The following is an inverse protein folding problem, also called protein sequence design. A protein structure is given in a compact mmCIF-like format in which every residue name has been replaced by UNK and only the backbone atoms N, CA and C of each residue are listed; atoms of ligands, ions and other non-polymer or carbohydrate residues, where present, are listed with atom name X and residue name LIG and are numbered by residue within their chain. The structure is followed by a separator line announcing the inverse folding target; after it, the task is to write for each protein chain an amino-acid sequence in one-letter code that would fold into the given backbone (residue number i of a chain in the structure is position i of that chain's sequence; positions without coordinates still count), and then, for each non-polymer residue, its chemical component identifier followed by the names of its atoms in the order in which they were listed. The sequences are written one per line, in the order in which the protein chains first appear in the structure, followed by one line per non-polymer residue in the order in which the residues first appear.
data_IF_058601997360
#
_entry.id   IF_058601997360
#
_cell.length_a   1.000
_cell.length_b   1.000
_cell.length_c   1.000
_cell.angle_alpha   90.00
_cell.angle_beta   90.00
_cell.angle_gamma   90.00
#
_symmetry.space_group_name_H-M   'P 1'
#
loop_
_entity.id
_entity.type
_entity.pdbx_description
1 polymer ?
#
# COMPACT_ATOMS: atom_id res chain seq x y z
N UNK A 1 -27.97 1.71 -17.93
CA UNK A 1 -27.51 2.45 -16.48
C UNK A 1 -26.18 2.27 -16.47
N UNK A 2 -24.86 3.16 -16.34
CA UNK A 2 -23.51 2.13 -15.89
C UNK A 2 -23.65 0.84 -15.28
N UNK A 3 -22.30 0.01 -15.81
CA UNK A 3 -22.18 -1.07 -14.56
C UNK A 3 -21.79 -0.61 -13.23
N UNK A 4 -22.58 -1.00 -12.24
CA UNK A 4 -22.36 -0.74 -10.78
C UNK A 4 -20.96 -2.14 -10.37
N UNK A 5 -20.51 -1.83 -9.33
CA UNK A 5 -19.45 -2.59 -8.53
C UNK A 5 -20.15 -3.78 -8.39
N UNK A 6 -20.87 -3.83 -8.26
CA UNK A 6 -22.26 -5.16 -7.99
C UNK A 6 -21.83 -5.84 -8.78
N UNK A 7 -22.22 -5.48 -10.19
CA UNK A 7 -22.43 -6.22 -11.41
C UNK A 7 -20.83 -6.50 -12.09
N UNK A 8 -19.66 -6.18 -11.33
CA UNK A 8 -18.63 -6.85 -11.77
C UNK A 8 -18.13 -8.32 -11.87
N UNK A 9 -18.37 -8.94 -12.80
CA UNK A 9 -18.41 -10.55 -12.52
C UNK A 9 -16.57 -10.89 -12.66
N UNK A 10 -16.56 -11.59 -11.05
CA UNK A 10 -15.49 -12.11 -11.14
C UNK A 10 -15.28 -13.70 -11.52
N UNK A 11 -14.46 -14.11 -12.00
CA UNK A 11 -13.91 -15.26 -13.36
C UNK A 11 -12.60 -15.45 -12.83
N UNK A 12 -12.06 -16.94 -12.17
CA UNK A 12 -11.00 -17.00 -12.02
C UNK A 12 -10.00 -16.82 -12.96
N UNK A 13 -9.35 -16.22 -13.07
CA UNK A 13 -8.21 -16.30 -14.26
C UNK A 13 -7.38 -17.31 -14.45
N UNK A 14 -7.24 -17.65 -15.63
CA UNK A 14 -6.36 -19.07 -16.18
C UNK A 14 -4.72 -18.70 -16.21
N UNK A 15 -4.04 -19.18 -15.54
CA UNK A 15 -2.85 -18.86 -15.31
C UNK A 15 -1.70 -20.03 -16.71
N UNK A 16 -2.47 -20.77 -17.02
CA UNK A 16 -1.79 -21.45 -18.00
C UNK A 16 -1.95 -20.82 -19.21
N UNK A 17 -3.02 -20.23 -19.55
CA UNK A 17 -4.06 -19.20 -20.87
C UNK A 17 -2.67 -17.73 -20.89
N UNK A 18 -2.93 -17.14 -19.64
CA UNK A 18 -1.96 -15.94 -19.79
C UNK A 18 -0.11 -16.82 -20.01
N UNK A 19 0.53 -17.82 -18.86
CA UNK A 19 1.52 -17.68 -19.55
C UNK A 19 2.02 -18.34 -20.75
N UNK A 20 1.17 -18.75 -21.12
CA UNK A 20 1.27 -19.23 -22.98
C UNK A 20 1.03 -18.36 -23.87
N UNK A 21 0.28 -17.55 -23.43
CA UNK A 21 0.01 -16.28 -24.33
C UNK A 21 1.56 -15.05 -24.18
N UNK A 22 2.02 -14.93 -22.89
CA UNK A 22 3.49 -14.16 -22.40
C UNK A 22 4.50 -15.07 -23.18
N UNK A 23 4.43 -16.31 -23.20
CA UNK A 23 5.44 -17.38 -24.19
C UNK A 23 5.02 -16.57 -25.71
N UNK A 24 4.37 -16.59 -26.16
CA UNK A 24 3.97 -16.57 -27.34
C UNK A 24 4.24 -15.27 -27.93
N UNK A 25 4.13 -14.22 -27.17
CA UNK A 25 3.98 -12.85 -27.67
C UNK A 25 6.07 -12.32 -27.16
N UNK A 26 6.40 -12.96 -26.39
CA UNK A 26 8.00 -12.90 -26.43
C UNK A 26 8.74 -13.31 -27.37
N UNK A 27 8.01 -14.67 -27.96
CA UNK A 27 8.90 -15.21 -29.07
C UNK A 27 8.60 -14.38 -30.22
N UNK A 28 7.37 -13.50 -30.52
CA UNK A 28 7.10 -12.72 -31.18
C UNK A 28 7.74 -11.29 -31.03
N UNK A 29 8.50 -10.67 -29.79
CA UNK A 29 8.81 -9.84 -29.41
C UNK A 29 10.16 -9.86 -30.55
N UNK A 30 10.89 -11.47 -29.76
CA UNK A 30 12.44 -11.74 -30.36
C UNK A 30 12.46 -12.01 -32.01
N UNK A 31 11.38 -12.36 -32.67
CA UNK A 31 11.51 -12.66 -34.13
C UNK A 31 11.32 -11.22 -34.43
N UNK A 32 10.69 -9.98 -34.02
CA UNK A 32 10.13 -9.08 -34.61
C UNK A 32 11.47 -8.28 -35.45
N UNK A 33 10.41 -7.90 -36.48
CA UNK A 33 12.21 -7.13 -37.61
C UNK A 33 11.51 -5.30 -37.61
N UNK A 34 10.99 -4.76 -36.48
CA UNK A 34 10.76 -3.73 -36.79
C UNK A 34 10.18 -3.38 -34.98
N UNK A 35 10.28 -1.98 -34.66
CA UNK A 35 9.54 -1.57 -33.44
C UNK A 35 8.38 -1.40 -33.54
N UNK A 36 7.91 -1.03 -34.19
CA UNK A 36 5.99 -1.14 -34.33
C UNK A 36 5.61 -2.64 -33.85
N UNK A 37 6.11 -4.14 -34.40
CA UNK A 37 5.57 -5.39 -34.25
C UNK A 37 6.28 -5.55 -32.84
N UNK A 38 7.12 -5.14 -31.47
CA UNK A 38 7.53 -5.04 -30.79
C UNK A 38 6.74 -4.32 -29.40
N UNK A 39 6.05 -3.08 -30.43
CA UNK A 39 5.11 -2.37 -29.37
C UNK A 39 4.09 -3.03 -29.56
N UNK A 40 3.28 -3.70 -31.04
CA UNK A 40 1.63 -4.88 -30.90
C UNK A 40 1.93 -5.90 -30.12
N UNK A 41 3.30 -6.65 -29.83
CA UNK A 41 3.24 -7.62 -29.12
C UNK A 41 2.87 -7.26 -27.55
N UNK A 42 4.19 -5.79 -26.60
CA UNK A 42 3.98 -5.43 -25.66
C UNK A 42 2.57 -5.03 -25.39
N UNK A 43 1.79 -4.41 -26.16
CA UNK A 43 0.31 -3.74 -25.89
C UNK A 43 -0.73 -5.52 -25.35
N UNK A 44 -0.50 -6.36 -26.54
CA UNK A 44 -0.79 -7.67 -25.95
C UNK A 44 -0.45 -7.96 -24.84
N UNK A 45 0.70 -8.37 -24.48
CA UNK A 45 0.92 -8.76 -23.38
C UNK A 45 0.85 -7.84 -22.04
N UNK A 46 0.41 -6.86 -21.76
CA UNK A 46 0.56 -5.70 -21.36
C UNK A 46 -1.08 -6.16 -20.89
N UNK A 47 -2.15 -5.66 -21.76
CA UNK A 47 -3.50 -5.87 -21.84
C UNK A 47 -3.55 -7.32 -21.46
N UNK A 48 -3.27 -8.57 -21.47
CA UNK A 48 -3.66 -9.63 -20.69
C UNK A 48 -3.10 -9.91 -19.15
N UNK A 49 -2.00 -9.38 -19.14
CA UNK A 49 -1.44 -9.21 -17.66
C UNK A 49 -2.60 -8.06 -16.75
N UNK A 50 -2.88 -7.04 -17.21
CA UNK A 50 -3.77 -5.91 -16.65
C UNK A 50 -5.13 -6.82 -16.43
N UNK A 51 -5.96 -7.64 -17.18
CA UNK A 51 -6.92 -7.89 -17.48
C UNK A 51 -6.83 -9.75 -15.91
N UNK A 52 -5.73 -10.49 -15.93
CA UNK A 52 -5.40 -11.00 -14.80
C UNK A 52 -5.19 -10.28 -13.30
N UNK A 53 -4.73 -9.23 -13.43
CA UNK A 53 -4.40 -8.41 -12.69
C UNK A 53 -6.00 -7.99 -11.88
N UNK A 54 -6.58 -7.13 -12.93
CA UNK A 54 -8.19 -7.16 -12.27
C UNK A 54 -9.15 -8.40 -11.69
N UNK A 55 -8.69 -9.34 -11.67
CA UNK A 55 -9.71 -10.06 -11.39
C UNK A 55 -8.93 -10.08 -9.59
N UNK A 56 -7.45 -10.76 -9.60
CA UNK A 56 -6.99 -10.27 -8.29
C UNK A 56 -7.30 -9.21 -7.49
N UNK A 57 -7.44 -8.01 -8.14
CA UNK A 57 -7.71 -6.87 -7.48
C UNK A 57 -9.18 -6.93 -7.02
N UNK A 58 -10.30 -7.34 -7.70
CA UNK A 58 -11.46 -7.77 -7.75
C UNK A 58 -11.76 -8.86 -6.56
N UNK A 59 -10.77 -10.09 -6.51
CA UNK A 59 -11.56 -10.76 -5.68
C UNK A 59 -10.84 -10.20 -3.82
N UNK A 60 -9.58 -9.46 -4.25
CA UNK A 60 -9.07 -8.77 -2.81
C UNK A 60 -9.63 -7.76 -2.41
N UNK A 61 -10.51 -6.57 -3.40
CA UNK A 61 -11.05 -6.24 -2.70
C UNK A 61 -12.84 -6.74 -1.89
N UNK A 62 -13.22 -7.62 -2.43
CA UNK A 62 -14.22 -8.40 -1.70
C UNK A 62 -13.70 -9.20 -0.46
N UNK A 63 -12.69 -9.54 -0.86
CA UNK A 63 -12.24 -10.08 0.85
C UNK A 63 -12.48 -9.37 1.85
N UNK A 64 -11.79 -8.60 1.32
CA UNK A 64 -11.22 -6.80 2.34
C UNK A 64 -12.52 -6.29 2.29
N UNK A 65 -13.75 -6.93 2.10
CA UNK A 65 -14.68 -5.92 2.47
C UNK A 65 -15.66 -6.80 3.47
N UNK A 66 -15.74 -8.24 3.23
CA UNK A 66 -15.93 -8.61 4.23
C UNK A 66 -14.76 -10.08 4.28
N UNK A 67 -14.36 -10.08 5.16
CA UNK A 67 -13.36 -11.35 5.60
C UNK A 67 -13.58 -12.94 5.87
N UNK A 68 -15.12 -12.55 6.14
CA UNK A 68 -15.95 -14.25 6.17
C UNK A 68 -16.06 -14.76 5.12
N UNK A 69 -16.08 -13.70 4.08
CA UNK A 69 -16.61 -14.94 2.79
C UNK A 69 -15.51 -15.52 2.62
N UNK A 70 -15.89 -16.71 2.45
CA UNK A 70 -14.58 -17.81 1.77
C UNK A 70 -14.22 -18.16 0.77
N UNK A 71 -15.50 -17.66 -0.14
CA UNK A 71 -15.12 -18.05 -1.24
C UNK A 71 -13.99 -17.11 -2.02
N UNK A 72 -14.06 -15.61 -1.67
CA UNK A 72 -13.24 -14.53 -1.61
C UNK A 72 -11.86 -14.33 -0.88
N UNK A 73 -11.96 -15.12 0.18
CA UNK A 73 -10.88 -15.64 1.01
C UNK A 73 -9.82 -16.84 0.39
N UNK A 74 -10.28 -17.24 -0.16
CA UNK A 74 -9.93 -18.33 -1.13
C UNK A 74 -8.87 -18.04 -2.21
N UNK A 75 -10.07 -16.93 -2.72
CA UNK A 75 -9.47 -16.79 -4.57
C UNK A 75 -8.66 -15.91 -4.34
N UNK A 76 -8.81 -14.73 -3.30
CA UNK A 76 -7.27 -13.87 -3.23
C UNK A 76 -5.83 -15.04 -2.93
N UNK A 77 -6.23 -15.87 -1.62
CA UNK A 77 -5.50 -16.57 -1.18
C UNK A 77 -4.45 -16.90 -2.45
N UNK A 78 -5.52 -17.74 -3.38
CA UNK A 78 -5.29 -18.61 -4.45
C UNK A 78 -4.11 -17.25 -5.55
N UNK A 79 -4.56 -16.41 -5.82
CA UNK A 79 -4.07 -15.33 -6.57
C UNK A 79 -2.46 -14.98 -5.87
N UNK A 80 -2.36 -14.94 -4.36
CA UNK A 80 -1.10 -15.02 -3.74
C UNK A 80 -0.19 -15.81 -4.34
N UNK A 81 -0.79 -16.78 -3.77
CA UNK A 81 -0.13 -18.27 -4.36
C UNK A 81 0.58 -18.50 -5.69
N UNK A 82 -0.28 -18.09 -6.77
CA UNK A 82 -0.31 -17.95 -8.20
C UNK A 82 1.14 -16.11 -8.58
N UNK A 83 0.74 -15.33 -8.10
CA UNK A 83 1.39 -13.83 -8.59
C UNK A 83 3.10 -14.50 -8.79
N UNK A 84 3.79 -15.24 -7.93
CA UNK A 84 5.31 -15.36 -8.21
C UNK A 84 5.32 -16.27 -9.38
N UNK A 85 4.93 -17.03 -10.03
CA UNK A 85 4.85 -17.66 -11.35
C UNK A 85 4.30 -16.62 -12.24
N UNK A 86 3.76 -15.86 -11.88
CA UNK A 86 3.11 -14.90 -13.71
C UNK A 86 3.96 -14.00 -13.70
N UNK A 87 4.74 -13.31 -12.22
CA UNK A 87 5.62 -12.63 -11.94
C UNK A 87 7.10 -12.71 -12.95
N UNK A 88 7.47 -14.31 -12.55
CA UNK A 88 8.49 -14.73 -13.59
C UNK A 88 8.22 -14.95 -15.15
N UNK A 89 7.06 -15.33 -15.44
CA UNK A 89 6.99 -15.13 -17.05
C UNK A 89 6.67 -13.80 -17.52
N UNK A 90 6.36 -12.43 -16.31
CA UNK A 90 6.25 -11.33 -17.21
C UNK A 90 7.65 -10.54 -17.46
N UNK A 91 8.54 -11.29 -16.21
CA UNK A 91 10.03 -10.80 -16.05
C UNK A 91 10.84 -11.03 -17.34
N UNK A 92 10.75 -12.37 -17.58
CA UNK A 92 11.65 -12.81 -19.27
C UNK A 92 10.64 -11.90 -20.37
N UNK A 93 10.04 -11.47 -20.30
CA UNK A 93 9.52 -10.76 -21.33
C UNK A 93 9.74 -9.46 -21.33
N UNK A 94 9.70 -8.67 -20.12
CA UNK A 94 10.34 -7.29 -19.93
C UNK A 94 11.60 -7.50 -20.05
N UNK A 95 12.19 -8.58 -19.30
CA UNK A 95 13.74 -8.21 -19.95
C UNK A 95 14.24 -8.25 -21.33
N UNK A 96 13.54 -9.10 -22.15
CA UNK A 96 13.75 -9.11 -23.51
C UNK A 96 13.22 -7.40 -23.89
N UNK A 97 12.02 -6.59 -23.72
CA UNK A 97 12.25 -5.68 -23.95
C UNK A 97 13.24 -4.80 -23.46
N UNK A 98 13.88 -4.57 -22.91
CA UNK A 98 14.98 -3.94 -22.22
C UNK A 98 16.51 -4.48 -23.06
N UNK A 99 15.90 -4.76 -23.29
CA UNK A 99 17.83 -5.68 -24.44
C UNK A 99 17.21 -5.13 -25.53
N UNK A 100 16.51 -4.59 -25.76
CA UNK A 100 15.97 -4.83 -27.88
C UNK A 100 16.44 -4.05 -28.32
N UNK A 101 17.16 -4.23 -29.33
CA UNK A 101 17.74 -3.25 -30.49
C UNK A 101 16.59 -2.47 -30.45
N UNK A 102 15.64 -2.16 -30.75
CA UNK A 102 14.32 -1.14 -30.69
C UNK A 102 14.32 -0.51 -29.67
N UNK A 103 14.61 -0.69 -28.46
CA UNK A 103 15.00 0.15 -27.72
C UNK A 103 14.32 1.63 -27.35
N UNK A 104 15.42 2.35 -28.19
CA UNK A 104 14.69 3.82 -28.14
C UNK A 104 13.41 4.23 -28.69
N UNK A 105 12.91 3.07 -29.68
CA UNK A 105 11.74 3.60 -30.19
C UNK A 105 10.91 3.09 -28.98
N UNK A 106 10.72 2.17 -28.24
CA UNK A 106 9.85 1.25 -27.13
C UNK A 106 9.87 2.66 -26.36
N UNK A 107 11.07 2.98 -25.85
CA UNK A 107 11.11 4.38 -24.63
C UNK A 107 10.18 5.60 -25.19
N UNK A 108 10.32 5.93 -26.56
CA UNK A 108 9.70 6.62 -27.21
C UNK A 108 7.98 7.04 -27.16
N UNK A 109 7.46 5.14 -27.21
CA UNK A 109 6.64 5.21 -27.30
C UNK A 109 5.60 4.61 -25.98
N UNK A 110 6.31 4.77 -24.61
CA UNK A 110 5.64 4.07 -23.60
C UNK A 110 6.24 4.91 -22.26
N UNK A 111 7.31 6.17 -22.84
CA UNK A 111 8.20 6.93 -21.95
C UNK A 111 9.24 5.82 -21.07
N UNK A 112 10.22 6.40 -21.02
CA UNK A 112 11.42 5.99 -20.17
C UNK A 112 11.36 5.20 -19.08
N UNK A 113 10.53 5.97 -18.16
CA UNK A 113 10.12 5.39 -16.61
C UNK A 113 10.46 3.81 -16.64
N UNK A 114 9.93 3.08 -17.66
CA UNK A 114 9.41 1.88 -17.43
C UNK A 114 10.65 1.07 -18.03
N UNK A 115 11.15 1.38 -18.89
CA UNK A 115 12.81 0.90 -19.11
C UNK A 115 13.73 0.99 -17.59
N UNK A 116 13.70 2.20 -16.78
CA UNK A 116 14.60 2.26 -15.52
C UNK A 116 14.23 1.77 -14.39
N UNK A 117 12.70 0.93 -14.60
CA UNK A 117 12.27 0.07 -13.78
C UNK A 117 12.50 -1.45 -13.74
N UNK A 118 12.17 -1.41 -14.88
CA UNK A 118 12.82 -2.90 -15.22
C UNK A 118 14.43 -3.78 -15.19
N UNK A 119 15.21 -2.05 -15.50
CA UNK A 119 16.46 -2.37 -14.98
C UNK A 119 16.60 -2.39 -13.44
N UNK A 120 16.25 -1.78 -12.86
CA UNK A 120 16.43 -2.14 -11.42
C UNK A 120 15.97 -3.13 -11.00
N UNK A 121 14.77 -3.57 -11.25
CA UNK A 121 14.44 -4.95 -11.26
C UNK A 121 15.00 -6.17 -11.53
N UNK A 122 15.95 -5.99 -12.57
CA UNK A 122 16.98 -7.10 -13.13
C UNK A 122 17.66 -7.09 -12.06
N UNK A 123 18.16 -6.01 -11.53
CA UNK A 123 19.33 -5.29 -10.44
C UNK A 123 18.90 -6.29 -9.24
N UNK A 124 17.72 -5.89 -8.49
CA UNK A 124 17.61 -6.30 -7.07
C UNK A 124 17.03 -7.79 -6.96
N UNK A 125 16.47 -8.63 -8.20
CA UNK A 125 16.01 -10.12 -8.14
C UNK A 125 16.84 -11.13 -9.03
N UNK A 126 17.22 -11.77 -7.94
CA UNK A 126 18.44 -12.72 -8.96
C UNK A 126 18.07 -14.12 -7.64
N UNK A 127 18.83 -15.33 -8.18
CA UNK A 127 18.54 -16.49 -7.99
C UNK A 127 19.12 -16.64 -6.52
N UNK A 128 20.66 -15.81 -6.57
CA UNK A 128 21.11 -15.60 -5.50
C UNK A 128 20.30 -14.93 -4.09
N UNK A 129 19.13 -14.08 -4.05
CA UNK A 129 18.52 -13.26 -3.45
C UNK A 129 17.56 -14.18 -3.22
N UNK A 130 17.12 -14.53 -4.17
CA UNK A 130 15.95 -14.98 -3.99
C UNK A 130 15.22 -15.67 -2.51
N UNK A 131 15.96 -16.76 -1.74
CA UNK A 131 15.42 -17.08 -0.95
C UNK A 131 15.26 -16.12 0.32
N UNK A 132 16.25 -15.07 0.29
CA UNK A 132 16.16 -13.99 1.41
C UNK A 132 15.16 -12.95 1.20
N UNK A 133 14.16 -12.98 0.06
CA UNK A 133 13.46 -11.74 -0.01
C UNK A 133 11.86 -13.00 -0.04
N UNK A 134 11.65 -14.28 0.01
CA UNK A 134 11.06 -15.09 0.39
C UNK A 134 10.78 -14.65 2.07
N UNK A 135 12.16 -14.80 2.80
CA UNK A 135 12.18 -14.87 4.03
C UNK A 135 12.09 -13.24 4.68
N UNK A 136 12.48 -12.33 4.29
CA UNK A 136 11.87 -10.74 4.35
C UNK A 136 10.50 -10.50 4.07
N UNK A 137 9.60 -11.57 3.43
CA UNK A 137 8.46 -11.28 3.18
C UNK A 137 7.39 -11.85 3.91
N UNK A 138 7.94 -12.72 4.67
CA UNK A 138 7.49 -14.09 5.60
C UNK A 138 7.37 -13.11 6.93
N UNK A 139 8.59 -12.37 7.03
CA UNK A 139 9.04 -11.53 8.25
C UNK A 139 7.76 -10.18 8.49
N UNK A 140 7.70 -9.90 7.54
CA UNK A 140 7.05 -8.38 6.85
C UNK A 140 5.20 -9.38 7.56
N UNK A 141 4.84 -10.52 6.98
CA UNK A 141 3.97 -10.49 7.27
C UNK A 141 3.34 -10.73 8.69
N UNK A 142 4.46 -11.71 9.65
CA UNK A 142 4.50 -11.83 10.34
C UNK A 142 4.16 -10.93 11.47
N UNK A 143 5.18 -9.65 11.01
CA UNK A 143 4.92 -8.11 11.86
C UNK A 143 3.52 -8.13 11.75
N UNK A 144 2.85 -7.74 10.86
CA UNK A 144 1.62 -7.00 10.69
C UNK A 144 0.53 -8.08 11.15
N UNK A 145 1.12 -9.23 11.51
CA UNK A 145 -0.27 -10.11 11.83
C UNK A 145 -0.28 -10.44 13.50
N UNK A 146 1.15 -9.96 14.18
CA UNK A 146 1.02 -9.62 15.42
C UNK A 146 0.68 -8.07 16.18
N UNK A 147 0.63 -7.10 15.24
CA UNK A 147 -0.04 -5.88 15.07
C UNK A 147 -1.30 -6.43 15.16
N UNK A 148 -2.16 -6.86 14.32
CA UNK A 148 -3.28 -6.86 14.37
C UNK A 148 -3.87 -7.73 15.02
N UNK A 149 -3.02 -8.59 16.15
CA UNK A 149 -3.38 -9.52 17.08
C UNK A 149 -3.05 -8.94 18.87
N UNK A 150 -2.66 -7.77 18.74
CA UNK A 150 -2.75 -6.80 19.64
C UNK A 150 -3.99 -6.86 20.37
N UNK A 151 -4.45 -7.05 21.59
CA UNK A 151 -5.76 -7.24 22.06
C UNK A 151 -5.72 -5.90 23.26
N UNK A 152 -6.49 -5.12 23.77
CA UNK A 152 -6.60 -3.93 24.97
C UNK A 152 -7.84 -4.56 25.48
N UNK A 153 -7.93 -4.90 26.80
CA UNK A 153 -8.65 -5.23 27.77
C UNK A 153 -8.95 -4.36 28.45
N UNK A 154 -10.34 -3.60 27.81
CA UNK A 154 -11.45 -2.15 27.78
C UNK A 154 -12.76 -2.56 28.49
N UNK A 155 -12.85 -1.56 29.64
CA UNK A 155 -14.67 -1.88 30.01
C UNK A 155 -14.58 -3.26 30.01
N UNK A 156 -14.37 -4.37 30.58
CA UNK A 156 -14.89 -6.10 29.98
C UNK A 156 -15.02 -6.32 28.51
N UNK A 157 -14.39 -5.30 28.11
CA UNK A 157 -14.31 -5.99 25.88
C UNK A 157 -12.82 -6.06 26.14
N UNK A 158 -12.41 -6.38 24.80
CA UNK A 158 -11.19 -6.75 24.65
C UNK A 158 -11.19 -6.01 23.13
N UNK A 159 -10.23 -4.67 23.04
CA UNK A 159 -10.42 -4.25 21.49
C UNK A 159 -9.22 -4.53 20.65
N UNK A 160 -9.48 -3.74 19.75
CA UNK A 160 -8.14 -3.80 18.81
C UNK A 160 -7.66 -2.02 19.04
N UNK A 161 -6.16 -1.89 18.35
CA UNK A 161 -5.40 -0.39 18.50
C UNK A 161 -6.37 0.03 17.82
N UNK A 162 -7.42 0.27 16.89
CA UNK A 162 -7.90 1.04 15.68
C UNK A 162 -9.35 1.60 16.92
N UNK A 163 -9.94 0.39 17.52
CA UNK A 163 -11.43 0.61 18.54
C UNK A 163 -11.12 1.40 19.75
N UNK A 164 -9.89 1.38 19.82
CA UNK A 164 -9.05 2.07 21.29
C UNK A 164 -8.84 3.53 20.70
N UNK A 165 -8.84 3.60 19.87
CA UNK A 165 -8.24 5.37 18.99
C UNK A 165 -9.48 6.48 19.55
N UNK A 166 -10.80 5.99 19.85
CA UNK A 166 -11.74 7.54 19.95
C UNK A 166 -11.05 7.77 21.57
N UNK A 167 -11.03 6.83 22.31
CA UNK A 167 -11.04 6.81 24.04
C UNK A 167 -9.48 7.79 23.84
N UNK A 168 -8.45 7.38 23.07
CA UNK A 168 -7.50 8.08 23.38
C UNK A 168 -7.45 9.86 23.26
N UNK A 169 -8.31 10.07 22.62
CA UNK A 169 -8.75 11.38 22.53
C UNK A 169 -10.12 11.94 23.15
N UNK A 170 -9.98 10.96 24.11
CA UNK A 170 -11.24 11.64 25.19
C UNK A 170 -11.74 12.81 25.93
N UNK A 171 -12.28 13.36 26.28
CA UNK A 171 -12.24 14.69 27.22
C UNK A 171 -12.24 14.41 28.93
N UNK A 172 -12.34 13.15 29.05
CA UNK A 172 -11.57 12.95 30.01
C UNK A 172 -10.35 12.56 30.43
N UNK A 173 -9.47 13.09 31.28
CA UNK A 173 -8.10 12.63 31.19
C UNK A 173 -7.82 11.13 31.86
N UNK A 174 -8.56 10.73 32.22
CA UNK A 174 -8.60 9.53 33.52
C UNK A 174 -8.60 8.27 31.92
N UNK A 175 -9.69 8.22 31.19
CA UNK A 175 -10.28 7.43 29.95
C UNK A 175 -8.89 7.41 29.38
N UNK A 176 -8.54 8.97 28.59
CA UNK A 176 -7.51 9.05 27.73
C UNK A 176 -6.07 8.41 27.67
N UNK A 177 -5.84 8.32 29.53
CA UNK A 177 -4.54 8.05 29.83
C UNK A 177 -4.82 6.41 30.15
N UNK A 178 -5.65 5.84 30.61
CA UNK A 178 -6.09 5.05 30.84
C UNK A 178 -5.63 3.89 29.02
N UNK A 179 -6.34 4.91 28.53
CA UNK A 179 -6.70 4.26 27.14
C UNK A 179 -4.99 3.98 26.19
N UNK A 180 -4.35 5.18 26.29
CA UNK A 180 -2.54 5.15 26.11
C UNK A 180 -2.00 4.27 26.84
N UNK A 181 -2.07 3.91 28.09
CA UNK A 181 -1.75 2.83 28.94
C UNK A 181 -1.76 1.57 28.96
N UNK A 182 -3.14 1.65 28.54
CA UNK A 182 -3.60 -0.12 27.96
C UNK A 182 -2.92 -0.45 26.20
N UNK A 183 -2.77 0.63 25.54
CA UNK A 183 -2.11 0.11 24.10
C UNK A 183 -0.37 0.17 25.08
N UNK A 184 -0.07 0.92 25.44
CA UNK A 184 1.37 0.75 25.45
C UNK A 184 2.23 -0.56 25.93
N UNK A 185 1.07 -1.16 27.15
CA UNK A 185 1.42 -2.36 27.83
C UNK A 185 1.05 -3.70 27.30
N UNK A 186 0.39 -3.20 26.20
CA UNK A 186 0.20 -4.58 24.85
C UNK A 186 0.97 -4.57 24.13
N UNK A 187 1.77 -3.17 23.66
CA UNK A 187 3.17 -3.50 23.38
C UNK A 187 3.78 -3.70 23.81
N UNK A 188 4.33 -3.58 25.28
CA UNK A 188 5.51 -3.72 25.92
C UNK A 188 5.17 -5.16 26.20
N UNK A 189 4.35 -6.00 25.89
CA UNK A 189 3.80 -7.27 26.55
C UNK A 189 4.16 -8.40 24.94
N UNK A 190 4.27 -7.67 23.98
CA UNK A 190 4.40 -8.15 22.30
C UNK A 190 6.25 -7.75 21.84
N UNK A 191 6.32 -7.04 23.47
CA UNK A 191 8.10 -6.68 22.72
C UNK A 191 8.91 -7.69 22.45
N UNK A 192 9.05 -8.96 23.14
CA UNK A 192 10.30 -9.43 22.35
C UNK A 192 10.07 -10.01 21.04
N UNK A 193 8.82 -10.38 20.47
CA UNK A 193 8.45 -10.90 19.56
C UNK A 193 8.42 -9.56 18.27
N UNK A 194 7.98 -8.27 18.93
CA UNK A 194 8.59 -7.05 17.98
C UNK A 194 9.99 -7.10 17.98
N UNK A 195 10.77 -7.20 18.89
CA UNK A 195 12.28 -6.96 18.68
C UNK A 195 13.20 -8.31 17.72
N UNK A 196 12.52 -9.51 17.99
CA UNK A 196 12.87 -10.41 17.11
C UNK A 196 12.57 -10.36 16.12
N UNK A 197 11.20 -10.04 15.37
CA UNK A 197 11.22 -10.08 14.34
C UNK A 197 12.24 -8.72 13.55
N UNK A 198 11.94 -7.62 13.70
CA UNK A 198 12.70 -6.62 13.55
C UNK A 198 14.14 -6.84 13.22
N UNK A 199 15.08 -7.84 14.28
CA UNK A 199 16.51 -7.60 14.36
C UNK A 199 16.78 -8.71 13.08
N UNK A 200 15.80 -9.96 12.97
CA UNK A 200 15.85 -10.80 11.38
C UNK A 200 15.70 -9.91 10.24
N UNK A 201 14.76 -9.25 10.32
CA UNK A 201 14.37 -8.06 9.04
C UNK A 201 16.04 -7.66 8.75
N UNK A 202 16.31 -7.21 9.84
CA UNK A 202 17.52 -5.96 9.74
C UNK A 202 18.85 -7.13 9.02
N UNK A 203 18.91 -8.59 9.54
CA UNK A 203 20.00 -9.72 9.33
C UNK A 203 19.91 -9.53 7.62
N UNK A 204 18.57 -9.82 7.20
CA UNK A 204 17.96 -10.75 5.87
C UNK A 204 17.89 -9.67 5.35
N UNK A 205 18.04 -8.26 5.24
CA UNK A 205 18.29 -7.44 4.29
C UNK A 205 19.88 -6.99 3.97
N UNK A 206 20.48 -7.42 5.46
CA UNK A 206 22.26 -7.17 5.29
C UNK A 206 22.48 -7.98 4.19
N UNK A 207 22.09 -9.55 4.22
CA UNK A 207 22.62 -10.60 3.75
C UNK A 207 22.02 -10.34 1.96
N UNK A 208 20.67 -9.82 1.96
CA UNK A 208 20.43 -9.24 0.41
C UNK A 208 21.12 -8.29 -0.21
N UNK A 209 21.49 -7.53 0.75
CA UNK A 209 22.64 -6.55 0.42
C UNK A 209 23.94 -6.67 -0.55
N UNK A 210 24.54 -7.88 0.56
CA UNK A 210 25.66 -7.88 0.28
C UNK A 210 25.99 -8.97 -0.98
N UNK A 211 24.71 -9.99 -1.19
CA UNK A 211 24.66 -10.74 -2.22
C UNK A 211 24.52 -9.90 -3.56
N UNK A 212 23.53 -8.57 -3.49
CA UNK A 212 23.58 -7.75 -4.51
C UNK A 212 24.90 -6.98 -4.42
N UNK A 213 26.15 -7.09 -3.69
CA UNK A 213 27.34 -6.38 -4.02
C UNK A 213 27.20 -5.49 -3.85
N UNK A 214 26.49 -4.43 -2.59
CA UNK A 214 25.97 -3.31 -1.83
C UNK A 214 26.86 -3.52 -0.95
N UNK A 215 26.99 -1.94 0.01
CA UNK A 215 27.79 -1.87 0.99
C UNK A 215 27.02 -2.43 2.45
N UNK A 216 25.76 -1.91 2.14
CA UNK A 216 24.40 -2.28 2.67
C UNK A 216 23.30 -1.52 2.49
N UNK A 217 22.18 -2.14 3.20
CA UNK A 217 20.85 -2.06 2.36
C UNK A 217 19.95 -0.54 2.15
N UNK A 218 20.89 0.33 2.57
CA UNK A 218 20.31 1.54 2.23
C UNK A 218 20.21 2.02 0.78
N UNK A 219 21.38 1.65 -0.03
CA UNK A 219 21.25 1.48 -1.73
C UNK A 219 20.29 0.46 -2.22
N UNK A 220 20.29 -0.51 -1.68
CA UNK A 220 18.95 -1.28 -2.05
C UNK A 220 17.48 -0.96 -1.91
N UNK A 221 17.35 -0.29 -0.44
CA UNK A 221 16.10 0.38 -0.15
C UNK A 221 15.90 1.08 -1.02
N UNK A 222 17.06 2.28 -2.09
CA UNK A 222 16.16 3.40 -2.46
C UNK A 222 16.32 2.92 -4.09
N UNK A 223 16.80 1.67 -4.65
CA UNK A 223 16.63 1.38 -5.67
C UNK A 223 15.23 0.86 -5.58
N UNK A 224 14.92 0.03 -4.35
CA UNK A 224 13.50 -0.79 -4.31
C UNK A 224 12.29 0.59 -4.35
N UNK A 225 12.75 1.28 -4.28
CA UNK A 225 11.58 2.74 -3.83
C UNK A 225 11.71 3.50 -5.19
N UNK A 226 12.12 2.82 -5.84
CA UNK A 226 12.64 3.54 -7.54
C UNK A 226 13.06 5.19 -7.47
N UNK A 227 13.75 5.19 -6.60
CA UNK A 227 14.41 6.58 -6.60
C UNK A 227 15.29 7.07 -6.96
N UNK A 228 15.29 7.99 -8.61
CA UNK A 228 16.15 7.60 -9.54
C UNK A 228 16.13 9.01 -9.47
N UNK A 229 16.32 10.32 -9.27
CA UNK A 229 16.35 11.66 -9.45
C UNK A 229 16.64 12.26 -7.69
N UNK A 230 16.61 11.56 -6.93
CA UNK A 230 17.26 11.78 -5.61
C UNK A 230 18.30 10.47 -4.79
N UNK A 231 19.55 11.40 -3.85
CA UNK A 231 20.04 10.07 -3.28
C UNK A 231 19.68 10.48 -1.55
N UNK A 232 20.67 10.06 -1.30
CA UNK A 232 20.70 9.94 0.55
C UNK A 232 21.45 11.64 1.00
N UNK A 233 22.33 12.37 -0.05
CA UNK A 233 22.73 13.40 0.04
C UNK A 233 21.34 14.44 0.20
N UNK A 234 20.71 14.39 -0.44
CA UNK A 234 19.02 15.24 -1.19
C UNK A 234 18.18 14.94 0.28
N UNK A 235 17.88 13.75 1.10
CA UNK A 235 17.25 13.27 2.24
C UNK A 235 17.90 14.05 3.17
N UNK A 236 19.53 14.00 3.25
CA UNK A 236 20.02 14.26 4.43
C UNK A 236 20.36 16.30 4.86
N UNK A 237 20.09 16.61 3.56
CA UNK A 237 19.73 18.00 3.16
C UNK A 237 18.91 18.20 3.49
N UNK A 238 17.42 17.70 3.15
CA UNK A 238 16.11 18.07 3.44
C UNK A 238 16.09 17.67 4.70
N UNK A 239 16.29 16.62 5.46
CA UNK A 239 16.07 16.61 6.90
C UNK A 239 16.82 17.19 7.87
N UNK A 240 17.90 17.86 7.58
CA UNK A 240 18.41 19.33 8.14
C UNK A 240 17.22 20.51 8.14
N UNK A 241 17.08 21.03 6.96
CA UNK A 241 16.22 22.07 6.61
C UNK A 241 14.65 21.69 7.64
N UNK A 242 14.07 20.63 8.08
CA UNK A 242 13.27 19.74 8.82
C UNK A 242 13.39 20.19 10.17
N UNK A 243 15.01 19.94 10.40
CA UNK A 243 14.80 20.00 12.05
C UNK A 243 15.24 21.50 12.54
N UNK A 244 15.88 22.43 11.10
CA UNK A 244 15.68 23.58 11.31
C UNK A 244 14.38 25.01 11.76
N UNK A 245 13.70 24.29 10.19
CA UNK A 245 12.64 25.19 10.08
C UNK A 245 11.14 24.65 10.49
N UNK A 246 11.21 23.52 10.76
CA UNK A 246 9.77 22.76 10.80
C UNK A 246 9.80 22.35 12.02
N UNK A 247 10.61 22.01 12.79
CA UNK A 247 10.69 21.28 14.55
C UNK A 247 10.00 22.60 15.47
N UNK A 248 10.94 23.71 15.18
CA UNK A 248 10.67 25.25 15.91
C UNK A 248 8.96 25.27 15.83
N UNK A 249 8.47 25.30 14.63
CA UNK A 249 7.23 25.43 14.75
C UNK A 249 6.03 24.40 15.09
N UNK A 250 6.74 23.50 14.99
CA UNK A 250 5.96 22.19 15.34
C UNK A 250 5.86 22.37 16.91
N UNK A 251 6.88 22.83 17.81
CA UNK A 251 7.07 22.95 18.66
C UNK A 251 6.12 24.05 19.29
N UNK A 252 6.04 25.47 18.68
CA UNK A 252 5.24 26.52 19.19
C UNK A 252 3.54 25.56 18.96
N UNK A 253 3.50 24.88 17.54
CA UNK A 253 1.97 24.46 17.92
C UNK A 253 1.84 23.02 18.98
N UNK A 254 2.38 22.42 19.24
CA UNK A 254 2.21 21.80 20.31
C UNK A 254 1.96 22.90 21.90
N UNK A 255 2.71 23.68 22.17
CA UNK A 255 2.54 24.88 23.21
C UNK A 255 1.62 25.36 22.94
N UNK A 256 0.76 25.66 21.70
CA UNK A 256 -0.12 26.37 21.34
C UNK A 256 -1.36 25.12 21.51
N UNK A 257 -1.06 23.85 21.56
CA UNK A 257 -2.23 22.52 21.99
C UNK A 257 -2.29 22.86 23.56
N UNK A 258 -1.38 22.73 24.32
CA UNK A 258 -0.91 22.82 25.85
C UNK A 258 -1.93 23.25 26.18
N UNK A 259 -1.27 25.32 25.89
CA UNK A 259 -2.37 26.20 26.41
C UNK A 259 -3.96 25.97 26.08
N UNK A 260 -4.01 25.90 24.73
CA UNK A 260 -5.90 25.34 24.30
C UNK A 260 -6.48 24.57 25.16
N UNK A 261 -6.01 23.22 25.89
CA UNK A 261 -6.50 22.56 26.63
C UNK A 261 -6.25 22.65 28.33
N UNK A 262 -4.91 23.60 28.04
CA UNK A 262 -5.25 24.01 29.60
C UNK A 262 -4.46 23.35 30.53
N UNK A 263 -3.30 22.60 29.55
CA UNK A 263 -2.47 21.45 30.72
C UNK A 263 -0.95 22.56 30.72
N UNK A 264 -0.48 22.23 32.01
CA UNK A 264 1.29 22.54 32.20
C UNK A 264 1.99 22.14 30.87
N UNK A 265 1.81 21.41 30.59
CA UNK A 265 2.81 20.36 29.86
C UNK A 265 2.00 19.56 28.70
N UNK A 266 2.24 19.31 27.99
CA UNK A 266 1.54 18.51 26.64
C UNK A 266 2.45 17.46 26.81
N UNK A 267 1.97 16.26 26.97
CA UNK A 267 2.49 14.86 27.33
C UNK A 267 1.68 14.09 25.94
N UNK A 268 2.71 12.71 25.90
CA UNK A 268 1.68 11.82 24.99
C UNK A 268 0.28 11.30 25.41
N UNK A 269 -0.30 11.16 26.06
CA UNK A 269 -1.23 11.27 26.78
C UNK A 269 -2.51 12.36 26.46
N UNK A 270 -2.08 13.30 25.91
CA UNK A 270 -2.64 14.57 25.54
C UNK A 270 -2.85 14.63 23.75
N UNK A 271 -1.39 14.49 23.26
CA UNK A 271 -1.66 14.68 21.65
C UNK A 271 -2.87 14.58 21.18
N UNK A 272 -3.44 13.52 21.09
CA UNK A 272 -4.50 13.41 20.34
C UNK A 272 -5.94 13.94 20.71
N UNK A 273 -6.12 14.92 21.94
CA UNK A 273 -7.17 15.72 22.31
C UNK A 273 -6.52 16.89 21.70
N UNK A 274 -7.41 17.90 20.86
CA UNK A 274 -6.79 18.58 19.49
C UNK A 274 -7.67 20.04 20.81
N UNK A 275 -8.84 19.73 20.91
CA UNK A 275 -9.91 21.32 21.88
C UNK A 275 -10.11 20.17 23.19
N UNK A 276 -10.36 21.22 24.00
CA UNK A 276 -11.50 20.78 25.29
C UNK A 276 -12.58 20.39 24.96
N UNK A 277 -13.50 20.58 23.99
CA UNK A 277 -14.92 20.40 24.18
C UNK A 277 -14.86 19.22 23.17
N UNK A 278 -13.39 18.50 23.20
CA UNK A 278 -13.33 17.46 22.16
C UNK A 278 -13.24 17.68 20.21
N UNK A 279 -12.40 16.61 19.52
CA UNK A 279 -12.00 16.74 18.20
C UNK A 279 -13.40 17.07 17.68
N UNK A 280 -12.98 17.08 16.37
CA UNK A 280 -14.24 17.37 15.37
C UNK A 280 -14.24 16.54 14.67
N UNK A 281 -15.81 16.15 15.09
CA UNK A 281 -16.31 14.83 14.38
C UNK A 281 -17.11 15.47 12.90
N UNK A 282 -17.29 14.14 12.14
CA UNK A 282 -18.37 14.21 11.01
C UNK A 282 -19.89 14.58 11.21
N UNK A 283 -20.53 15.42 11.19
CA UNK A 283 -21.89 15.62 10.94
C UNK A 283 -23.16 14.45 10.34
N UNK A 284 -23.43 13.48 10.60
CA UNK A 284 -24.24 12.71 9.37
C UNK A 284 -23.93 11.41 9.27
N UNK A 285 -24.68 10.81 8.60
CA UNK A 285 -24.12 9.32 8.57
C UNK A 285 -23.28 9.01 6.92
N UNK A 286 -22.90 7.78 6.44
CA UNK A 286 -22.05 8.08 5.42
C UNK A 286 -23.24 8.66 4.04
N UNK A 287 -24.31 8.46 3.95
CA UNK A 287 -25.15 8.55 2.75
C UNK A 287 -25.03 10.50 3.15
N UNK A 288 -25.23 10.84 3.78
CA UNK A 288 -25.12 12.42 4.23
C UNK A 288 -23.79 12.41 3.59
N UNK A 289 -22.32 12.02 4.16
CA UNK A 289 -21.24 12.69 3.80
C UNK A 289 -20.52 12.61 2.31
N UNK A 290 -21.35 11.17 1.79
CA UNK A 290 -21.04 11.20 0.48
C UNK A 290 -21.79 12.01 -0.28
N UNK A 291 -23.19 12.61 -0.23
CA UNK A 291 -23.61 13.58 -0.59
C UNK A 291 -23.03 15.27 -0.80
N UNK A 292 -22.45 15.32 0.29
CA UNK A 292 -21.68 16.48 0.93
C UNK A 292 -19.88 16.37 0.05
N UNK A 293 -19.59 14.99 -0.15
CA UNK A 293 -18.46 15.22 -1.00
C UNK A 293 -18.87 15.34 -2.57
N UNK A 294 -20.00 14.68 -2.82
CA UNK A 294 -20.53 15.05 -4.34
C UNK A 294 -20.63 16.76 -4.50
N UNK A 295 -21.54 17.25 -3.74
CA UNK A 295 -21.26 18.68 -3.75
C UNK A 295 -20.21 19.78 -3.68
N UNK A 296 -19.12 19.31 -2.67
CA UNK A 296 -17.93 19.98 -2.99
C UNK A 296 -16.97 19.20 -4.11
N UNK A 297 -17.05 18.33 -4.81
CA UNK A 297 -16.37 18.23 -5.74
C UNK A 297 -17.10 18.54 -7.09
N UNK A 298 -18.08 18.64 -7.42
CA UNK A 298 -18.73 19.41 -8.38
C UNK A 298 -18.59 21.07 -8.03
N UNK A 299 -18.48 21.63 -6.58
CA UNK A 299 -18.32 23.60 -7.11
C UNK A 299 -16.57 23.62 -6.75
N UNK A 300 -15.84 22.26 -6.84
CA UNK A 300 -14.35 22.30 -7.07
C UNK A 300 -13.82 22.49 -8.46
N UNK A 301 -14.34 21.73 -9.21
CA UNK A 301 -14.24 21.63 -10.72
C UNK A 301 -15.62 20.82 -11.69
N UNK A 302 -15.83 21.13 -12.83
CA UNK A 302 -16.23 19.71 -13.62
C UNK A 302 -16.11 18.60 -13.74
N UNK A 303 -13.80 18.69 -13.46
CA UNK A 303 -13.46 17.23 -13.70
C UNK A 303 -14.27 16.24 -12.51
N UNK A 304 -13.40 16.86 -11.23
CA UNK A 304 -13.92 16.31 -10.03
C UNK A 304 -15.32 15.91 -9.59
N UNK A 305 -16.20 16.80 -10.44
CA UNK A 305 -17.57 16.61 -10.10
C UNK A 305 -18.30 15.07 -11.01
N UNK A 306 -17.50 15.26 -12.02
CA UNK A 306 -17.56 14.06 -12.92
C UNK A 306 -17.55 12.93 -12.30
N UNK A 307 -16.04 12.69 -12.34
CA UNK A 307 -15.10 11.75 -11.19
C UNK A 307 -15.52 10.93 -9.89
N UNK A 308 -16.24 12.41 -8.72
CA UNK A 308 -16.89 11.50 -7.56
C UNK A 308 -18.64 10.95 -8.39
N UNK A 309 -19.26 11.79 -9.15
CA UNK A 309 -20.54 11.17 -9.39
C UNK A 309 -20.60 10.00 -10.41
N UNK A 310 -19.46 9.31 -10.63
CA UNK A 310 -19.16 8.23 -11.33
C UNK A 310 -18.83 7.63 -9.95
N UNK A 311 -17.77 7.29 -8.96
CA UNK A 311 -17.68 6.82 -7.61
C UNK A 311 -18.83 6.15 -7.57
N UNK A 312 -19.87 7.57 -7.01
CA UNK A 312 -20.78 7.14 -6.20
C UNK A 312 -22.50 6.36 -7.17
N UNK A 313 -22.41 6.97 -8.48
CA UNK A 313 -23.43 6.14 -9.35
C UNK A 313 -22.75 4.61 -9.81
N UNK A 314 -21.70 4.59 -9.45
CA UNK A 314 -21.03 3.09 -9.62
C UNK A 314 -20.97 2.07 -8.53
N UNK A 315 -21.10 2.81 -7.42
CA UNK A 315 -20.77 1.96 -6.01
C UNK A 315 -19.08 1.63 -5.89
N UNK A 316 -18.56 2.37 -6.77
CA UNK A 316 -17.09 1.92 -6.16
C UNK A 316 -16.06 2.60 -5.02
N UNK A 317 -17.38 2.52 -3.55
CA UNK A 317 -16.73 3.03 -2.34
C UNK A 317 -17.38 1.93 -1.16
N UNK A 318 -16.37 1.64 -0.57
CA UNK A 318 -16.98 0.75 0.78
C UNK A 318 -16.15 1.02 2.00
N UNK A 319 -16.98 2.34 2.52
CA UNK A 319 -16.11 3.65 3.22
C UNK A 319 -16.83 3.47 4.73
N UNK A 320 -18.14 2.90 5.09
CA UNK A 320 -18.20 2.03 6.47
C UNK A 320 -17.52 1.07 6.91
N UNK A 321 -17.21 0.88 8.47
CA UNK A 321 -16.27 -0.24 9.12
C UNK A 321 -17.48 -1.09 9.80
N UNK A 322 -17.46 -2.76 9.13
CA UNK A 322 -18.60 -3.46 9.34
C UNK A 322 -17.77 -4.36 9.69
N UNK A 323 -18.41 -5.10 10.83
CA UNK A 323 -17.92 -7.14 10.95
C UNK A 323 -17.12 -7.44 10.10
N UNK A 324 -16.48 -7.66 9.77
CA UNK A 324 -15.51 -8.44 8.69
C UNK A 324 -14.62 -8.14 8.11
N UNK A 325 -14.87 -6.72 7.80
CA UNK A 325 -13.99 -6.18 7.40
C UNK A 325 -12.62 -5.52 7.83
N UNK A 326 -11.76 -5.46 6.98
CA UNK A 326 -10.03 -5.15 7.08
C UNK A 326 -10.26 -3.40 7.27
N UNK A 327 -9.11 -3.60 8.53
CA UNK A 327 -9.09 -2.32 9.06
C UNK A 327 -8.05 -1.58 7.82
N UNK A 328 -8.45 0.22 8.11
CA UNK A 328 -7.50 0.94 6.93
C UNK A 328 -8.01 1.43 6.47
N UNK A 329 -7.48 2.04 5.30
CA UNK A 329 -8.14 2.33 3.97
C UNK A 329 -7.41 2.04 2.59
N UNK A 330 -7.52 1.93 1.39
CA UNK A 330 -7.09 1.56 0.66
C UNK A 330 -7.55 2.17 -1.05
N UNK A 331 -7.16 2.37 -2.39
CA UNK A 331 -7.39 2.72 -3.27
C UNK A 331 -6.68 2.20 -4.33
N UNK A 332 -7.78 1.29 -5.37
CA UNK A 332 -6.79 0.19 -6.26
C UNK A 332 -7.80 0.89 -7.48
N UNK A 333 -7.60 -0.04 -8.70
CA UNK A 333 -7.95 0.47 -9.80
C UNK A 333 -8.09 -0.59 -10.31
N UNK A 334 -9.22 -0.67 -12.28
CA UNK A 334 -9.80 -1.87 -12.97
C UNK A 334 -9.24 -1.17 -14.03
N UNK A 335 -7.74 -2.07 -14.85
CA UNK A 335 -7.29 -1.62 -16.14
C UNK A 335 -8.31 -1.39 -17.24
N UNK A 336 -9.04 -2.85 -17.01
CA UNK A 336 -9.58 -3.13 -18.19
C UNK A 336 -11.29 -2.77 -17.99
#
# INVERSE_FOLDING_TARGET
MAEKFSDFVYKRPDDTELTALLSKELSILRAATSAEEQIESWRRAEAAINAYSDQGTLAHFRASVDSRDEFYAAEETWHYEKMPLLQQAAQEFYSALLHSPYRPQLELSAGGKIFLDIALQEQLINEAVLPDLQKENLLTQEYGNLRAALRIPWNGQSLTLAQLAPYKASQDPEERHAAVRGETAAYAEALPKFDRIFDELVRTRREIAQKLGRENFVDVGYMRMQRLDYGRAEVDAYRRQVLEHVVPLATELYERQAERLGVKKLTFYDQALQTRRGNPMPIGGEKDLVAKALRMYRELSPETGEFFAVMAERELMSLTATEGKRGGGFCCSFDT
#
